data_IF_514242015260
#
_entry.id   IF_514242015260
#
_cell.length_a   1.000
_cell.length_b   1.000
_cell.length_c   1.000
_cell.angle_alpha   90.00
_cell.angle_beta   90.00
_cell.angle_gamma   90.00
#
_symmetry.space_group_name_H-M   'P 1'
#
loop_
_entity.id
_entity.type
_entity.pdbx_description
1 polymer ?
#
# COMPACT_ATOMS: atom_id res chain seq x y z
N UNK A 1 19.82 1.60 -14.94
CA UNK A 1 19.54 2.21 -16.18
C UNK A 1 18.53 2.75 -17.19
N UNK A 2 17.51 3.29 -16.73
CA UNK A 2 17.18 3.60 -17.72
C UNK A 2 15.96 3.95 -18.33
N UNK A 3 15.40 4.78 -17.12
CA UNK A 3 14.08 5.51 -17.73
C UNK A 3 14.26 6.29 -18.87
N UNK A 4 15.68 7.25 -19.04
CA UNK A 4 15.94 7.69 -19.73
C UNK A 4 15.73 6.45 -21.59
N UNK A 5 16.27 5.27 -21.28
CA UNK A 5 16.30 4.36 -22.68
C UNK A 5 15.10 4.48 -22.85
N UNK A 6 14.04 4.51 -21.98
CA UNK A 6 13.00 3.96 -22.52
C UNK A 6 12.33 5.36 -23.68
N UNK A 7 12.47 6.36 -22.83
CA UNK A 7 12.07 7.68 -23.64
C UNK A 7 13.13 8.14 -24.52
N UNK A 8 13.82 7.93 -24.70
CA UNK A 8 14.91 7.76 -26.33
C UNK A 8 13.99 6.40 -27.00
N UNK A 9 14.36 5.56 -26.70
CA UNK A 9 13.56 4.05 -27.84
C UNK A 9 12.18 4.60 -28.26
N UNK A 10 10.60 5.19 -27.52
CA UNK A 10 10.16 5.81 -27.56
C UNK A 10 9.74 6.75 -28.98
N UNK A 11 10.96 7.93 -28.80
CA UNK A 11 11.18 8.75 -29.60
C UNK A 11 11.84 8.31 -31.18
N UNK A 12 12.85 7.94 -30.56
CA UNK A 12 13.75 7.16 -31.88
C UNK A 12 12.50 6.02 -32.73
N UNK A 13 11.80 5.39 -32.19
CA UNK A 13 10.86 4.14 -33.11
C UNK A 13 9.23 4.79 -33.64
N UNK A 14 9.56 6.49 -33.49
CA UNK A 14 7.98 7.07 -34.02
C UNK A 14 7.46 6.78 -35.77
N UNK A 15 8.96 6.30 -36.44
CA UNK A 15 8.59 5.42 -38.02
C UNK A 15 7.84 3.98 -38.08
N UNK A 16 8.26 3.51 -36.84
CA UNK A 16 8.02 2.11 -36.49
C UNK A 16 6.49 1.94 -36.11
N UNK A 17 5.52 0.94 -36.79
CA UNK A 17 4.12 1.34 -36.50
C UNK A 17 4.16 0.96 -35.46
N UNK A 18 2.78 1.83 -35.03
CA UNK A 18 1.67 1.89 -33.47
C UNK A 18 1.99 1.01 -33.06
N UNK A 19 1.29 -1.08 -33.32
CA UNK A 19 1.52 -1.47 -32.93
C UNK A 19 2.82 -2.24 -32.71
N UNK A 20 3.86 -2.20 -32.82
CA UNK A 20 5.29 -2.69 -32.46
C UNK A 20 5.89 -1.35 -31.35
N UNK A 21 5.22 -0.22 -31.33
CA UNK A 21 5.44 0.95 -30.31
C UNK A 21 4.61 0.26 -29.02
N UNK A 22 3.39 -0.25 -29.29
CA UNK A 22 2.83 -0.67 -28.16
C UNK A 22 2.93 -2.16 -27.24
N UNK A 23 3.53 -3.01 -28.43
CA UNK A 23 4.92 -4.37 -28.17
C UNK A 23 5.72 -3.96 -26.91
N UNK A 24 6.64 -3.20 -27.43
CA UNK A 24 7.52 -2.84 -27.08
C UNK A 24 7.16 -2.13 -25.48
N UNK A 25 6.33 -1.08 -25.87
CA UNK A 25 6.08 -0.48 -24.39
C UNK A 25 5.34 -1.29 -23.42
N UNK A 26 4.35 -2.45 -23.96
CA UNK A 26 3.50 -3.04 -23.09
C UNK A 26 4.69 -4.37 -22.42
N UNK A 27 5.63 -5.22 -22.85
CA UNK A 27 6.74 -5.82 -22.93
C UNK A 27 7.54 -4.94 -21.78
N UNK A 28 8.22 -3.87 -22.11
CA UNK A 28 8.63 -2.81 -21.07
C UNK A 28 8.10 -2.78 -19.40
N UNK A 29 7.04 -2.20 -19.77
CA UNK A 29 5.84 -2.27 -19.18
C UNK A 29 5.76 -3.60 -17.76
N UNK A 30 5.57 -4.60 -18.83
CA UNK A 30 5.52 -5.78 -17.62
C UNK A 30 6.73 -6.34 -17.15
N UNK A 31 7.99 -5.76 -17.64
CA UNK A 31 9.37 -6.05 -16.91
C UNK A 31 9.00 -5.09 -15.70
N UNK A 32 8.66 -3.98 -15.51
CA UNK A 32 9.18 -2.84 -15.30
C UNK A 32 7.67 -3.27 -13.84
N UNK A 33 6.35 -4.18 -14.54
CA UNK A 33 5.54 -4.24 -13.43
C UNK A 33 6.10 -5.60 -13.25
N UNK A 34 6.90 -6.56 -13.43
CA UNK A 34 7.64 -7.61 -13.03
C UNK A 34 8.53 -7.49 -11.78
N UNK A 35 8.43 -6.54 -11.50
CA UNK A 35 9.22 -6.20 -10.47
C UNK A 35 8.27 -6.72 -8.98
N UNK A 36 7.89 -8.05 -9.17
CA UNK A 36 7.02 -8.61 -8.50
C UNK A 36 7.59 -8.40 -6.81
N UNK A 37 9.11 -8.18 -6.60
CA UNK A 37 9.80 -8.22 -5.61
C UNK A 37 8.82 -6.93 -4.91
N UNK A 38 9.06 -5.79 -5.80
CA UNK A 38 8.37 -4.39 -5.34
C UNK A 38 7.00 -4.46 -4.96
N UNK A 39 5.78 -4.78 -5.80
CA UNK A 39 4.47 -5.13 -5.13
C UNK A 39 4.67 -6.36 -3.84
N UNK A 40 4.89 -7.30 -3.75
CA UNK A 40 5.08 -7.80 -3.06
C UNK A 40 5.39 -7.19 -1.62
N UNK A 41 6.51 -6.63 -1.88
CA UNK A 41 7.27 -5.75 -0.32
C UNK A 41 5.94 -4.47 -0.08
N UNK A 42 5.58 -4.06 -0.69
CA UNK A 42 4.46 -2.87 -0.80
C UNK A 42 2.93 -3.66 0.07
N UNK A 43 3.13 -4.87 -0.59
CA UNK A 43 1.67 -5.68 0.07
C UNK A 43 1.72 -6.16 1.38
N UNK A 44 3.26 -6.50 1.37
CA UNK A 44 3.85 -7.10 3.08
C UNK A 44 3.50 -6.14 4.22
N UNK A 45 4.37 -4.81 3.52
CA UNK A 45 4.16 -3.52 4.42
C UNK A 45 2.54 -3.30 4.90
N UNK A 46 1.97 -2.67 3.99
CA UNK A 46 0.37 -2.32 4.17
C UNK A 46 0.03 -3.42 4.90
N UNK A 47 0.11 -5.31 4.21
CA UNK A 47 -1.05 -5.97 5.30
C UNK A 47 -0.24 -5.69 6.68
N UNK A 48 0.53 -5.85 7.25
CA UNK A 48 1.34 -5.22 8.42
C UNK A 48 0.30 -4.28 9.46
N UNK A 49 0.30 -3.01 8.42
CA UNK A 49 -0.36 -2.19 9.18
C UNK A 49 -2.00 -2.38 9.43
N UNK A 50 -2.69 -3.27 8.12
CA UNK A 50 -3.80 -3.98 8.53
C UNK A 50 -3.99 -5.03 9.44
N UNK A 51 -2.67 -5.79 9.56
CA UNK A 51 -2.44 -6.48 11.15
C UNK A 51 -3.00 -6.63 12.20
N UNK A 52 -2.12 -4.93 12.26
CA UNK A 52 -2.18 -4.06 14.15
C UNK A 52 -3.34 -3.36 13.31
N UNK A 53 -3.91 -3.01 12.66
CA UNK A 53 -5.25 -1.63 12.76
C UNK A 53 -6.13 -3.62 13.32
N UNK A 54 -6.55 -4.17 12.91
CA UNK A 54 -8.10 -5.57 12.99
C UNK A 54 -7.12 -6.02 14.61
N UNK A 55 -6.08 -6.27 14.64
CA UNK A 55 -6.21 -6.83 16.00
C UNK A 55 -5.98 -5.80 17.20
N UNK A 56 -5.41 -4.66 17.21
CA UNK A 56 -5.74 -3.19 18.18
C UNK A 56 -7.17 -3.42 18.44
N UNK A 57 -7.84 -3.15 16.90
CA UNK A 57 -9.38 -2.86 17.15
C UNK A 57 -10.13 -3.74 17.72
N UNK A 58 -9.75 -5.58 17.23
CA UNK A 58 -10.80 -6.20 18.06
C UNK A 58 -10.27 -5.82 19.86
N UNK A 59 -8.93 -5.88 20.13
CA UNK A 59 -8.96 -5.72 21.40
C UNK A 59 -9.26 -4.82 22.40
N UNK A 60 -9.41 -3.38 21.27
CA UNK A 60 -10.07 -2.22 21.55
C UNK A 60 -11.64 -1.96 22.13
N UNK A 61 -12.06 -3.07 21.10
CA UNK A 61 -13.80 -3.28 21.19
C UNK A 61 -13.67 -4.15 21.80
N UNK A 62 -13.25 -5.71 22.25
CA UNK A 62 -13.58 -6.58 23.14
C UNK A 62 -13.34 -6.16 24.56
N UNK A 63 -12.31 -5.33 24.91
CA UNK A 63 -11.89 -5.36 26.21
C UNK A 63 -12.72 -4.03 26.94
N UNK A 64 -12.59 -2.81 26.30
CA UNK A 64 -13.35 -1.26 26.26
C UNK A 64 -12.65 -0.79 27.57
N UNK A 65 -12.94 0.66 27.93
CA UNK A 65 -12.72 1.20 29.62
C UNK A 65 -11.16 1.43 28.95
N UNK A 66 -9.84 1.20 29.64
CA UNK A 66 -8.67 1.88 29.65
C UNK A 66 -7.77 1.18 28.20
N UNK A 67 -7.97 0.18 28.07
CA UNK A 67 -7.41 -0.49 26.92
C UNK A 67 -8.08 0.60 25.71
N UNK A 68 -9.31 0.37 25.44
CA UNK A 68 -9.83 1.32 24.30
C UNK A 68 -9.25 2.41 24.33
N UNK A 69 -9.33 3.39 25.18
CA UNK A 69 -8.99 4.24 25.41
C UNK A 69 -7.77 4.62 25.35
N UNK A 70 -6.88 3.84 25.47
CA UNK A 70 -4.87 4.29 25.41
C UNK A 70 -4.64 3.38 23.95
N UNK A 71 -5.70 2.82 23.23
CA UNK A 71 -5.35 2.40 21.85
C UNK A 71 -5.55 3.54 21.15
N UNK A 72 -7.14 3.81 21.10
CA UNK A 72 -7.42 5.15 20.54
C UNK A 72 -6.78 6.47 20.69
N UNK A 73 -6.45 6.80 21.79
CA UNK A 73 -5.77 8.27 21.82
C UNK A 73 -4.09 7.98 21.34
N UNK A 74 -3.54 6.98 21.43
CA UNK A 74 -2.28 6.44 20.56
C UNK A 74 -2.95 6.98 19.02
N UNK A 75 -4.09 6.25 18.40
CA UNK A 75 -4.33 6.53 17.00
C UNK A 75 -4.88 8.13 16.78
N UNK A 76 -5.16 8.53 17.66
CA UNK A 76 -5.26 10.01 17.67
C UNK A 76 -4.28 10.89 17.69
N UNK A 77 -3.65 10.79 18.70
CA UNK A 77 -2.20 11.05 17.48
C UNK A 77 -0.96 11.12 16.87
N UNK A 78 -1.45 9.57 16.44
CA UNK A 78 -0.79 9.13 14.85
C UNK A 78 -1.93 10.43 13.83
N UNK A 79 -3.21 10.56 14.09
CA UNK A 79 -3.99 10.86 13.23
C UNK A 79 -4.03 12.37 13.19
N UNK A 80 -3.56 12.90 14.26
CA UNK A 80 -2.98 14.58 14.10
C UNK A 80 -2.14 14.93 13.27
N UNK A 81 -1.10 14.53 12.79
CA UNK A 81 -0.45 14.35 11.82
C UNK A 81 -0.51 14.40 10.53
N UNK A 82 -0.12 15.10 9.65
CA UNK A 82 -0.19 14.74 8.26
C UNK A 82 0.53 13.70 7.88
N UNK A 83 0.38 12.49 7.27
CA UNK A 83 1.36 11.63 7.14
C UNK A 83 1.91 11.71 6.10
N UNK A 84 2.05 12.65 5.15
CA UNK A 84 3.45 13.10 3.82
C UNK A 84 4.30 13.80 4.57
N UNK A 85 4.39 14.96 5.50
CA UNK A 85 4.91 15.05 6.54
C UNK A 85 5.69 14.35 7.37
N UNK A 86 5.50 13.31 8.14
CA UNK A 86 5.75 12.35 8.27
C UNK A 86 6.61 11.47 8.54
N UNK A 87 6.12 10.91 7.14
CA UNK A 87 6.69 9.83 5.85
C UNK A 87 8.38 11.36 5.36
N UNK A 88 8.61 12.25 5.19
CA UNK A 88 9.26 12.76 5.07
C UNK A 88 10.51 13.02 5.92
N UNK A 89 9.79 13.28 7.42
CA UNK A 89 10.63 13.29 8.56
C UNK A 89 11.51 12.00 8.71
N UNK A 90 10.55 10.80 8.72
CA UNK A 90 11.14 9.79 9.04
C UNK A 90 11.94 9.36 7.62
N UNK A 91 11.88 9.54 6.57
CA UNK A 91 12.67 9.26 5.88
C UNK A 91 14.21 9.83 5.80
N UNK A 92 14.20 10.56 6.08
CA UNK A 92 15.43 11.87 5.81
C UNK A 92 16.96 11.41 6.84
N UNK A 93 16.55 10.66 7.79
CA UNK A 93 17.42 10.17 8.89
C UNK A 93 17.46 8.53 8.75
N UNK A 94 16.14 7.49 8.56
CA UNK A 94 16.28 6.29 8.13
C UNK A 94 16.35 5.39 6.59
N UNK A 95 16.16 6.29 5.48
CA UNK A 95 16.80 6.29 4.18
C UNK A 95 18.25 5.71 3.94
N UNK A 96 19.25 6.01 4.58
CA UNK A 96 20.75 5.80 4.44
C UNK A 96 20.67 4.87 4.99
N UNK A 97 20.23 4.48 6.04
CA UNK A 97 20.34 3.05 7.32
C UNK A 97 19.92 2.05 6.51
N UNK A 98 18.07 2.42 6.26
CA UNK A 98 17.54 1.34 5.61
C UNK A 98 18.38 0.90 4.24
N UNK A 99 18.87 1.61 3.19
CA UNK A 99 19.43 1.65 2.43
C UNK A 99 21.39 0.65 2.63
N UNK A 100 22.11 1.04 3.76
CA UNK A 100 23.13 0.58 4.22
C UNK A 100 22.95 -0.92 4.86
N UNK A 101 21.62 -1.17 5.95
CA UNK A 101 21.49 -2.25 6.27
C UNK A 101 20.94 -3.35 4.95
N UNK A 102 20.54 -2.73 3.33
CA UNK A 102 19.90 -3.75 2.89
C UNK A 102 21.54 -4.15 1.68
N UNK A 103 22.14 -3.03 1.78
CA UNK A 103 23.15 -3.69 0.51
C UNK A 103 24.28 -4.85 1.95
N UNK A 104 24.05 -4.69 3.87
CA UNK A 104 24.86 -5.49 3.91
C UNK A 104 23.92 -6.83 4.23
N UNK A 105 22.65 -6.73 4.10
CA UNK A 105 21.90 -8.31 3.81
C UNK A 105 22.30 -8.65 1.90
N UNK A 106 22.27 -8.07 1.16
CA UNK A 106 22.60 -8.29 -0.62
C UNK A 106 24.55 -9.04 -0.19
N UNK A 107 25.36 -7.96 0.58
CA UNK A 107 26.41 -9.08 1.45
C UNK A 107 26.47 -10.25 1.76
N UNK A 108 25.61 -10.68 2.64
CA UNK A 108 25.83 -11.86 3.76
C UNK A 108 24.34 -12.71 2.99
N UNK A 109 23.77 -12.76 1.69
CA UNK A 109 22.40 -13.15 1.75
C UNK A 109 22.82 -13.58 0.06
N UNK A 110 22.28 -14.37 -0.42
CA UNK A 110 22.25 -14.57 -2.12
C UNK A 110 21.25 -13.80 -2.73
N UNK A 111 20.67 -12.82 -2.10
CA UNK A 111 19.55 -12.24 -2.89
C UNK A 111 20.68 -10.71 -3.28
N UNK A 112 20.97 -10.85 -4.08
CA UNK A 112 21.84 -9.68 -5.68
C UNK A 112 20.62 -8.71 -5.91
N UNK A 113 21.01 -7.03 -6.19
CA UNK A 113 20.09 -6.64 -6.79
C UNK A 113 18.75 -5.91 -6.15
N UNK A 114 19.08 -6.22 -4.68
CA UNK A 114 17.86 -5.59 -3.50
C UNK A 114 18.04 -4.04 -3.82
N UNK A 115 18.87 -3.23 -3.98
CA UNK A 115 19.18 -1.59 -4.19
C UNK A 115 18.68 -1.33 -4.75
N UNK A 116 19.11 -2.17 -6.35
CA UNK A 116 18.89 -1.72 -7.92
C UNK A 116 17.74 -1.59 -7.89
N UNK A 117 16.53 -2.54 -6.93
CA UNK A 117 15.28 -2.64 -7.34
C UNK A 117 14.52 -1.81 -7.11
N UNK A 118 15.14 -0.93 -5.79
CA UNK A 118 14.11 -0.02 -5.04
C UNK A 118 14.05 -0.16 -3.86
N UNK A 119 13.99 -1.62 -3.25
CA UNK A 119 13.46 -2.35 -1.77
C UNK A 119 13.76 -1.10 -1.06
N UNK A 120 14.46 -0.93 -1.11
CA UNK A 120 14.77 0.01 0.61
C UNK A 120 13.92 1.38 0.84
N UNK A 121 13.40 1.89 -0.52
CA UNK A 121 13.07 2.98 -0.82
C UNK A 121 11.63 2.41 -1.07
N UNK A 122 10.87 1.00 -1.27
CA UNK A 122 9.62 0.88 -0.86
C UNK A 122 9.15 0.02 0.52
N UNK A 123 10.33 -0.49 1.12
CA UNK A 123 10.52 -0.59 2.75
C UNK A 123 9.74 0.27 3.68
N UNK A 124 10.67 1.09 3.03
CA UNK A 124 10.62 2.52 4.24
C UNK A 124 9.51 3.45 3.77
N UNK A 125 9.21 3.66 3.01
CA UNK A 125 7.48 3.94 3.07
C UNK A 125 6.57 3.43 3.02
N UNK A 126 6.32 2.10 2.70
CA UNK A 126 4.93 1.63 3.11
C UNK A 126 5.18 1.18 4.54
N UNK A 127 6.08 0.75 4.99
CA UNK A 127 6.44 0.71 6.49
C UNK A 127 5.66 2.32 7.55
N UNK A 128 6.12 2.78 6.84
CA UNK A 128 6.06 4.28 7.28
C UNK A 128 4.38 4.67 7.11
N UNK A 129 4.04 4.54 5.98
CA UNK A 129 2.16 4.82 5.69
C UNK A 129 1.77 3.43 6.32
N UNK A 130 2.26 2.19 6.86
CA UNK A 130 1.40 1.04 7.85
C UNK A 130 1.22 1.56 8.85
N UNK A 131 2.22 2.60 9.33
CA UNK A 131 2.08 3.12 10.88
C UNK A 131 1.07 4.49 10.93
N UNK A 132 0.63 4.53 10.38
CA UNK A 132 -0.58 6.36 9.63
C UNK A 132 -2.17 5.14 9.57
N UNK A 133 -1.87 4.24 8.96
CA UNK A 133 -3.22 3.23 8.42
C UNK A 133 -4.04 2.48 9.23
N UNK A 134 -3.33 1.93 10.37
CA UNK A 134 -3.90 0.81 10.90
C UNK A 134 -4.68 1.26 11.71
N UNK A 135 -4.59 2.84 12.01
CA UNK A 135 -5.46 3.77 13.07
C UNK A 135 -7.33 3.71 12.75
N UNK A 136 -6.89 3.90 10.93
CA UNK A 136 -8.39 4.00 10.58
C UNK A 136 -9.52 2.47 10.39
N UNK A 137 -8.15 1.23 10.35
CA UNK A 137 -8.67 -0.05 10.43
C UNK A 137 -9.41 -0.89 11.66
N UNK A 138 -8.26 0.15 12.82
CA UNK A 138 -8.32 -0.42 14.08
C UNK A 138 -10.08 0.54 14.44
N UNK A 139 -10.92 1.62 14.09
CA UNK A 139 -11.67 2.30 14.42
C UNK A 139 -13.28 1.42 13.95
N UNK A 140 -12.96 1.35 12.20
CA UNK A 140 -13.59 0.20 11.98
C UNK A 140 -14.15 -1.09 12.60
N UNK A 141 -13.15 -1.37 12.84
CA UNK A 141 -13.58 -3.08 13.65
C UNK A 141 -13.29 -2.63 15.10
N UNK A 142 -12.97 -1.74 15.50
CA UNK A 142 -13.63 -1.40 17.05
C UNK A 142 -15.11 -0.75 16.92
N UNK A 143 -15.90 -0.76 15.84
CA UNK A 143 -16.98 -0.02 16.37
C UNK A 143 -18.17 -1.56 15.78
N UNK A 144 -17.56 -2.08 14.89
CA UNK A 144 -18.16 -3.68 14.74
C UNK A 144 -18.21 -4.54 16.32
N UNK A 145 -16.71 -4.67 16.55
CA UNK A 145 -16.99 -5.43 18.10
C UNK A 145 -18.03 -4.99 18.61
N UNK A 146 -17.87 -3.65 19.30
CA UNK A 146 -18.72 -2.97 20.52
C UNK A 146 -19.77 -3.72 20.25
N UNK A 147 -20.34 -3.64 18.91
CA UNK A 147 -22.08 -3.79 18.89
C UNK A 147 -21.95 -5.03 18.40
N UNK A 148 -20.85 -6.36 18.22
CA UNK A 148 -21.14 -7.56 18.03
C UNK A 148 -20.93 -8.63 19.85
N UNK A 149 -20.17 -7.48 20.70
CA UNK A 149 -20.27 -7.98 21.93
C UNK A 149 -21.17 -7.67 22.64
N UNK A 150 -22.33 -7.45 22.33
CA UNK A 150 -23.75 -7.28 23.60
C UNK A 150 -24.93 -8.12 22.57
N UNK A 151 -24.13 -9.29 21.58
CA UNK A 151 -25.41 -10.28 21.29
C UNK A 151 -25.10 -11.35 22.58
N UNK A 152 -26.25 -11.84 22.24
CA UNK A 152 -27.03 -12.87 22.75
C UNK A 152 -26.10 -14.00 23.23
N UNK A 153 -25.70 -14.29 21.86
CA UNK A 153 -24.31 -15.85 21.67
C UNK A 153 -23.48 -15.46 22.49
N UNK A 154 -22.66 -14.13 22.15
CA UNK A 154 -21.40 -13.68 23.23
C UNK A 154 -21.79 -13.72 24.52
N UNK A 155 -22.96 -13.49 24.82
CA UNK A 155 -22.90 -13.06 26.55
C UNK A 155 -23.01 -14.35 26.82
N UNK A 156 -23.91 -15.62 26.21
CA UNK A 156 -23.41 -17.07 26.77
C UNK A 156 -22.56 -17.56 26.01
N UNK A 157 -21.64 -17.53 25.60
CA UNK A 157 -20.99 -17.95 25.43
C UNK A 157 -19.62 -17.72 26.58
N UNK A 158 -19.43 -16.39 26.98
CA UNK A 158 -19.01 -15.84 28.03
C UNK A 158 -19.68 -16.58 29.70
N UNK A 159 -20.58 -16.29 29.69
CA UNK A 159 -21.61 -16.96 30.98
C UNK A 159 -21.26 -18.55 31.05
N UNK A 160 -20.72 -19.26 29.81
CA UNK A 160 -20.29 -20.56 29.83
C UNK A 160 -18.82 -20.99 30.11
N UNK A 161 -18.37 -19.25 30.26
CA UNK A 161 -16.74 -19.58 31.00
C UNK A 161 -15.90 -19.45 29.43
N UNK A 162 -16.29 -19.11 28.43
CA UNK A 162 -15.38 -18.92 27.78
C UNK A 162 -14.29 -17.94 27.82
N UNK A 163 -12.97 -18.57 27.41
CA UNK A 163 -11.91 -17.52 27.40
C UNK A 163 -12.16 -15.90 26.48
N UNK A 164 -11.43 -15.03 26.40
CA UNK A 164 -11.17 -13.93 26.01
C UNK A 164 -10.87 -14.13 24.37
N UNK A 165 -9.75 -14.82 24.61
CA UNK A 165 -9.11 -15.29 23.28
C UNK A 165 -9.98 -16.36 22.57
N UNK A 166 -10.87 -17.36 23.09
CA UNK A 166 -11.83 -17.73 22.66
C UNK A 166 -12.39 -17.47 21.84
N UNK A 167 -13.14 -16.15 22.94
CA UNK A 167 -14.40 -15.24 21.92
C UNK A 167 -13.75 -14.33 20.75
N UNK A 168 -12.99 -13.88 21.03
CA UNK A 168 -12.20 -13.13 19.86
C UNK A 168 -12.04 -13.78 18.67
N UNK A 169 -11.53 -15.27 18.66
CA UNK A 169 -11.10 -16.09 17.59
C UNK A 169 -12.35 -16.92 16.88
N UNK A 170 -13.12 -17.34 17.94
CA UNK A 170 -14.47 -18.02 17.01
C UNK A 170 -15.45 -17.01 17.01
N UNK A 171 -15.62 -16.33 17.73
CA UNK A 171 -16.87 -15.15 17.52
C UNK A 171 -16.64 -14.03 16.98
N UNK A 172 -15.84 -13.24 17.70
CA UNK A 172 -15.60 -11.90 16.56
C UNK A 172 -15.28 -11.92 15.63
N UNK A 173 -13.93 -12.74 15.72
CA UNK A 173 -13.17 -12.46 14.17
C UNK A 173 -13.82 -13.07 13.07
N UNK A 174 -14.84 -14.19 13.33
CA UNK A 174 -15.44 -14.52 12.01
C UNK A 174 -16.29 -13.89 11.36
N UNK A 175 -17.09 -12.90 12.62
CA UNK A 175 -18.24 -12.15 12.28
C UNK A 175 -17.68 -11.08 11.70
N UNK A 176 -16.64 -10.46 11.92
CA UNK A 176 -15.53 -9.00 11.05
C UNK A 176 -14.60 -9.27 9.99
N UNK A 177 -14.83 -10.81 9.87
CA UNK A 177 -13.92 -11.24 8.15
C UNK A 177 -14.04 -10.46 6.70
N UNK A 178 -15.34 -10.52 6.92
CA UNK A 178 -16.16 -10.05 5.59
C UNK A 178 -15.31 -7.94 5.55
N UNK A 179 -15.35 -7.21 6.75
CA UNK A 179 -14.57 -5.88 6.80
C UNK A 179 -13.16 -5.86 6.65
N UNK A 180 -12.63 -7.01 7.20
CA UNK A 180 -11.06 -7.47 7.10
C UNK A 180 -10.80 -7.62 5.20
N UNK A 181 -11.63 -8.59 4.87
CA UNK A 181 -11.41 -8.32 3.53
C UNK A 181 -11.75 -7.80 2.38
N UNK A 182 -12.65 -6.58 2.67
CA UNK A 182 -12.80 -5.37 2.15
C UNK A 182 -11.76 -4.45 2.55
N UNK A 183 -11.64 -4.23 3.23
CA UNK A 183 -10.19 -3.18 3.92
C UNK A 183 -9.16 -3.86 3.23
N UNK A 184 -8.61 -5.05 2.69
CA UNK A 184 -7.77 -6.01 2.15
C UNK A 184 -7.76 -5.64 0.77
N UNK A 185 -9.00 -5.39 0.30
CA UNK A 185 -9.33 -4.95 -1.46
C UNK A 185 -9.01 -3.88 -1.61
N UNK A 186 -9.48 -2.57 -0.62
CA UNK A 186 -9.18 -1.54 -0.99
C UNK A 186 -7.73 -0.98 -0.73
N UNK A 187 -7.46 -1.34 -0.04
CA UNK A 187 -5.95 -1.32 0.72
C UNK A 187 -4.71 -1.44 -0.74
N UNK A 188 -5.11 -2.44 -2.35
CA UNK A 188 -4.53 -3.52 -2.91
C UNK A 188 -4.55 -1.42 -3.87
N UNK A 189 -5.82 -0.92 -3.82
CA UNK A 189 -5.81 0.16 -4.71
C UNK A 189 -5.03 1.63 -4.54
N UNK A 190 -5.24 1.66 -2.98
CA UNK A 190 -4.16 2.76 -2.36
C UNK A 190 -2.99 2.42 -2.40
N UNK A 191 -2.16 1.39 -2.40
CA UNK A 191 -1.12 1.41 -2.67
C UNK A 191 0.15 2.13 -4.14
N UNK A 192 -1.04 1.95 -4.85
CA UNK A 192 -0.82 2.34 -5.96
C UNK A 192 -0.94 3.71 -6.12
N UNK A 193 -2.20 4.28 -5.38
CA UNK A 193 -2.52 5.84 -5.61
C UNK A 193 -1.39 6.52 -4.84
N UNK A 194 -0.97 6.24 -3.37
CA UNK A 194 0.10 6.55 -2.74
C UNK A 194 1.02 6.67 -3.39
N UNK A 195 2.12 5.24 -4.20
CA UNK A 195 3.23 5.43 -4.55
C UNK A 195 2.83 6.61 -5.42
N UNK A 196 1.97 6.99 -5.97
CA UNK A 196 2.45 7.92 -7.19
C UNK A 196 2.08 9.13 -6.59
N UNK A 197 1.47 9.57 -5.53
CA UNK A 197 1.53 10.75 -4.48
C UNK A 197 2.95 11.11 -4.09
N UNK A 198 3.29 10.11 -3.65
CA UNK A 198 4.62 10.59 -2.56
C UNK A 198 5.32 10.55 -3.39
N UNK A 199 5.71 10.11 -4.91
CA UNK A 199 7.14 10.51 -5.88
C UNK A 199 6.46 11.23 -6.38
N UNK A 200 5.63 11.66 -6.58
CA UNK A 200 5.12 13.37 -6.79
C UNK A 200 5.99 14.35 -6.10
N UNK A 201 5.92 13.87 -4.57
CA UNK A 201 6.54 14.67 -3.41
C UNK A 201 7.90 14.64 -3.30
N UNK A 202 8.48 13.49 -3.95
CA UNK A 202 10.03 13.54 -3.94
C UNK A 202 10.56 12.40 -2.75
N UNK A 203 9.60 11.86 -2.11
CA UNK A 203 9.66 11.36 -1.06
C UNK A 203 9.26 9.51 -1.00
N UNK A 204 8.77 9.45 -2.69
CA UNK A 204 8.49 8.05 -3.43
C UNK A 204 9.99 7.20 -3.59
N UNK A 205 9.42 6.31 -4.55
CA UNK A 205 10.85 5.86 -5.05
C UNK A 205 11.63 6.57 -6.08
N UNK A 206 12.57 6.52 -5.67
CA UNK A 206 13.90 7.21 -6.62
C UNK A 206 14.36 6.44 -7.83
N UNK A 207 15.32 6.89 -8.67
CA UNK A 207 15.70 6.22 -9.29
C UNK A 207 17.33 5.50 -8.74
N UNK A 208 17.61 4.85 -9.65
CA UNK A 208 17.12 3.70 -10.98
C UNK A 208 15.67 3.21 -11.02
N UNK A 209 14.86 2.89 -9.88
CA UNK A 209 13.59 2.50 -10.21
C UNK A 209 12.60 3.04 -10.72
N UNK A 210 11.96 2.36 -11.48
CA UNK A 210 11.04 2.53 -11.87
C UNK A 210 9.75 2.62 -11.19
N UNK A 211 8.95 3.91 -11.17
CA UNK A 211 7.69 4.07 -10.73
C UNK A 211 6.62 5.00 -11.58
N UNK A 212 5.53 4.66 -11.13
CA UNK A 212 4.49 5.14 -11.94
C UNK A 212 4.67 6.97 -11.68
N UNK A 213 4.55 6.97 -10.72
CA UNK A 213 4.53 8.60 -9.86
C UNK A 213 5.77 9.09 -10.42
N UNK A 214 7.51 8.47 -10.76
CA UNK A 214 8.29 9.00 -11.23
C UNK A 214 8.45 9.75 -13.00
N UNK A 215 7.23 8.66 -13.46
CA UNK A 215 7.08 8.69 -14.91
C UNK A 215 6.04 9.86 -15.34
N UNK A 216 4.44 10.33 -14.53
CA UNK A 216 4.11 10.93 -14.56
C UNK A 216 4.45 12.77 -14.00
N UNK A 217 5.44 12.36 -13.10
CA UNK A 217 6.19 13.55 -12.35
C UNK A 217 7.11 14.11 -13.59
N UNK A 218 8.09 13.42 -14.40
CA UNK A 218 8.73 13.63 -15.67
C UNK A 218 7.90 14.43 -17.08
N UNK A 219 6.52 13.66 -16.81
CA UNK A 219 6.17 14.04 -18.17
C UNK A 219 5.13 15.34 -17.84
N UNK A 220 4.84 15.63 -16.59
CA UNK A 220 4.31 16.77 -16.04
C UNK A 220 4.64 18.09 -16.24
N UNK A 221 6.35 18.17 -16.98
CA UNK A 221 6.80 19.63 -17.00
C UNK A 221 6.36 20.23 -17.87
N UNK A 222 5.79 21.39 -17.69
CA UNK A 222 5.22 21.86 -19.13
C UNK A 222 5.69 22.49 -20.72
N UNK A 223 7.12 22.27 -20.69
CA UNK A 223 7.75 21.94 -21.66
C UNK A 223 7.95 20.39 -22.44
N UNK A 224 7.72 19.15 -21.61
CA UNK A 224 7.49 18.47 -21.83
C UNK A 224 6.08 17.74 -22.51
N UNK A 225 5.18 18.65 -21.83
CA UNK A 225 4.17 18.50 -22.10
C UNK A 225 3.97 18.75 -23.03
N UNK A 226 3.70 20.42 -23.64
CA UNK A 226 3.77 21.09 -24.82
C UNK A 226 4.47 19.91 -25.98
N UNK A 227 5.90 19.47 -25.79
CA UNK A 227 6.44 18.93 -27.02
C UNK A 227 6.72 17.45 -27.25
N UNK A 228 5.38 16.69 -26.26
CA UNK A 228 5.70 15.03 -26.00
C UNK A 228 4.96 14.95 -25.28
N UNK A 229 3.49 14.97 -25.35
CA UNK A 229 2.23 15.27 -24.63
C UNK A 229 1.41 13.51 -24.04
N UNK A 230 2.15 12.72 -24.74
CA UNK A 230 2.08 11.26 -24.94
C UNK A 230 3.24 10.46 -23.60
N UNK A 231 3.81 11.49 -23.08
CA UNK A 231 4.74 11.08 -22.15
C UNK A 231 4.04 10.99 -20.30
N UNK A 232 2.72 12.38 -20.59
CA UNK A 232 1.93 12.13 -19.35
C UNK A 232 0.66 11.15 -19.60
N UNK A 233 0.02 11.34 -20.54
CA UNK A 233 -1.04 10.53 -21.06
C UNK A 233 -1.25 9.12 -20.88
N UNK A 234 -0.04 8.68 -21.82
CA UNK A 234 -0.07 7.10 -21.68
C UNK A 234 0.47 6.19 -20.13
N UNK A 235 1.20 6.65 -19.45
CA UNK A 235 1.46 6.50 -17.69
C UNK A 235 -0.27 6.86 -16.76
N UNK A 236 -0.81 8.67 -17.31
CA UNK A 236 -1.69 8.60 -16.60
C UNK A 236 -3.22 7.71 -16.75
N UNK A 237 -3.57 7.01 -17.91
CA UNK A 237 -4.33 6.54 -18.47
C UNK A 237 -3.50 5.10 -18.20
N UNK A 238 -3.08 4.53 -18.54
CA UNK A 238 -2.41 2.89 -17.55
C UNK A 238 -3.08 2.85 -16.01
N UNK A 239 -2.35 3.98 -15.08
CA UNK A 239 -2.55 4.42 -14.03
C UNK A 239 -4.64 4.63 -13.74
N UNK A 240 -4.75 5.06 -14.35
CA UNK A 240 -6.33 4.99 -14.46
C UNK A 240 -7.18 3.67 -14.44
N UNK A 241 -6.50 3.16 -15.27
CA UNK A 241 -7.18 1.86 -15.36
C UNK A 241 -6.82 0.81 -14.54
N UNK A 242 -5.77 0.63 -14.40
CA UNK A 242 -5.13 -0.05 -12.75
C UNK A 242 -6.15 0.26 -11.68
N UNK A 243 -6.00 1.75 -11.28
CA UNK A 243 -6.94 2.05 -10.25
C UNK A 243 -7.90 1.65 -10.41
N UNK A 244 -8.70 1.99 -11.32
CA UNK A 244 -10.28 1.50 -11.92
C UNK A 244 -10.46 -0.44 -11.96
N UNK A 245 -9.75 -1.02 -12.29
CA UNK A 245 -9.19 -2.21 -12.07
C UNK A 245 -9.48 -2.95 -10.48
N UNK A 246 -8.69 -2.41 -9.37
CA UNK A 246 -8.79 -2.87 -8.32
C UNK A 246 -9.51 -1.99 -7.67
N UNK A 247 -11.27 -0.83 -8.02
CA UNK A 247 -11.62 -0.46 -7.31
C UNK A 247 -12.80 -1.84 -7.93
N UNK A 248 -12.85 -2.29 -9.20
CA UNK A 248 -14.32 -3.26 -9.36
C UNK A 248 -13.60 -4.91 -8.68
N UNK A 249 -12.57 -4.90 -8.57
CA UNK A 249 -12.10 -6.13 -7.30
C UNK A 249 -12.42 -5.96 -6.27
N UNK A 250 -12.07 -5.27 -5.92
CA UNK A 250 -13.02 -4.54 -4.49
C UNK A 250 -14.50 -4.73 -4.71
N UNK A 251 -15.09 -4.20 -5.22
CA UNK A 251 -16.57 -4.59 -5.61
C UNK A 251 -16.94 -6.05 -5.99
N UNK A 252 -16.61 -6.64 -6.83
CA UNK A 252 -16.84 -8.24 -6.81
C UNK A 252 -16.65 -9.14 -5.96
N UNK A 253 -15.54 -8.33 -5.14
CA UNK A 253 -15.50 -9.33 -3.58
C UNK A 253 -15.91 -9.33 -2.42
N UNK A 254 -16.59 -7.53 -2.75
CA UNK A 254 -17.83 -7.66 -1.54
C UNK A 254 -18.99 -8.26 -2.14
N UNK A 255 -19.45 -7.88 -3.26
CA UNK A 255 -20.72 -9.21 -4.16
C UNK A 255 -20.73 -10.39 -3.61
N UNK A 256 -19.24 -11.06 -3.79
CA UNK A 256 -19.06 -12.47 -3.67
C UNK A 256 -19.55 -12.98 -1.75
N UNK A 257 -18.60 -11.44 -0.91
CA UNK A 257 -19.06 -11.74 0.48
C UNK A 257 -20.49 -12.04 0.71
N UNK A 258 -21.27 -11.09 0.17
CA UNK A 258 -22.87 -10.78 0.50
C UNK A 258 -23.91 -11.34 0.00
N UNK A 259 -23.56 -12.02 -0.88
CA UNK A 259 -24.40 -13.59 -1.87
C UNK A 259 -24.12 -14.81 -1.09
#
# INVERSE_FOLDING_TARGET
>A
SNVWGLQLRILVVLPATPMTVATEFATELLEHLSGAANIVTSAVMLSGGLIIGNTLGLLAGYRGGWVDTLIMRVGDVFSSLPALVMLILINAPLGPRVVAWTRWVEGHTPFDGLVASGFPSYMLVFSALSLFFWVGTARVIRSQVLQLRERDYIMAAESLGASPTRVILQHLLPNVSFLIILSLSATLGSIAGSEIVLTWFGVGVQPPAASFGAMLFEGSGTRTFQASPHLLLVPGVIVTLLLFAFALLGDALNDAIRG
#
